data_IF_515144969600
#
_entry.id   IF_515144969600
#
_cell.length_a   1.000
_cell.length_b   1.000
_cell.length_c   1.000
_cell.angle_alpha   90.00
_cell.angle_beta   90.00
_cell.angle_gamma   90.00
#
_symmetry.space_group_name_H-M   'P 1'
#
loop_
_entity.id
_entity.type
_entity.pdbx_description
1 polymer ?
#
# COMPACT_ATOMS: atom_id res chain seq x y z
N UNK A 1 -6.66 -28.55 -1.05
CA UNK A 1 -7.15 -27.19 -1.93
C UNK A 1 -7.60 -28.06 -3.23
N UNK A 2 -9.04 -27.87 -4.00
CA UNK A 2 -9.22 -28.35 -5.12
C UNK A 2 -8.98 -27.12 -6.28
N UNK A 3 -8.40 -26.42 -6.02
CA UNK A 3 -8.15 -25.24 -7.29
C UNK A 3 -7.82 -25.55 -8.87
N UNK A 4 -8.64 -25.41 -9.55
CA UNK A 4 -8.31 -25.47 -10.55
C UNK A 4 -7.76 -24.29 -11.54
N UNK A 5 -6.24 -23.92 -10.77
CA UNK A 5 -5.74 -22.73 -12.05
C UNK A 5 -4.76 -22.98 -12.94
N UNK A 6 -4.51 -22.24 -13.56
CA UNK A 6 -3.78 -23.12 -14.38
C UNK A 6 -1.94 -23.40 -13.90
N UNK A 7 -2.04 -24.15 -12.97
CA UNK A 7 -0.83 -24.45 -12.48
C UNK A 7 0.47 -24.99 -13.42
N UNK A 8 0.59 -25.78 -14.64
CA UNK A 8 1.50 -25.84 -15.21
C UNK A 8 1.95 -24.59 -16.02
N UNK A 9 1.15 -23.62 -16.16
CA UNK A 9 1.87 -22.29 -16.98
C UNK A 9 2.24 -21.55 -16.25
N UNK A 10 2.10 -21.44 -14.88
CA UNK A 10 2.45 -20.69 -13.31
C UNK A 10 3.89 -20.73 -13.06
N UNK A 11 4.00 -22.47 -13.29
CA UNK A 11 5.18 -23.36 -12.85
C UNK A 11 6.64 -22.95 -14.00
N UNK A 12 5.57 -23.01 -15.16
CA UNK A 12 6.50 -22.71 -16.42
C UNK A 12 7.35 -21.25 -16.47
N UNK A 13 6.56 -20.05 -15.99
CA UNK A 13 6.72 -18.79 -16.25
C UNK A 13 7.48 -18.37 -15.05
N UNK A 14 7.40 -18.85 -14.06
CA UNK A 14 7.66 -18.60 -12.49
C UNK A 14 9.26 -19.55 -12.22
N UNK A 15 9.47 -20.37 -13.16
CA UNK A 15 10.55 -21.26 -13.06
C UNK A 15 11.63 -20.50 -14.00
N UNK A 16 11.25 -20.34 -15.31
CA UNK A 16 11.94 -19.45 -16.33
C UNK A 16 12.59 -18.10 -16.00
N UNK A 17 11.96 -17.39 -14.71
CA UNK A 17 12.00 -16.16 -14.40
C UNK A 17 12.84 -15.94 -13.01
N UNK A 18 13.89 -15.10 -13.21
CA UNK A 18 14.80 -14.61 -12.52
C UNK A 18 14.71 -14.12 -11.33
N UNK A 19 14.60 -13.01 -11.47
CA UNK A 19 13.91 -11.39 -10.74
C UNK A 19 12.25 -10.89 -11.41
N UNK A 20 11.62 -11.17 -10.43
CA UNK A 20 9.61 -11.25 -10.17
C UNK A 20 9.62 -9.90 -9.51
N UNK A 21 8.68 -8.87 -10.26
CA UNK A 21 7.93 -7.56 -9.72
C UNK A 21 6.70 -8.15 -9.20
N UNK A 22 6.37 -7.83 -7.83
CA UNK A 22 4.97 -7.82 -7.33
C UNK A 22 4.93 -6.66 -7.48
N UNK A 23 3.31 -6.72 -8.32
CA UNK A 23 2.80 -4.70 -8.32
C UNK A 23 1.01 -4.97 -8.20
N UNK A 24 0.97 -4.41 -7.03
CA UNK A 24 -0.44 -3.99 -6.23
C UNK A 24 -0.69 -2.32 -6.73
N UNK A 25 -2.16 -2.36 -6.68
CA UNK A 25 -2.96 -0.82 -7.19
C UNK A 25 -2.37 -0.21 -6.63
N UNK A 26 -3.46 0.81 -7.20
CA UNK A 26 -3.05 2.25 -6.32
C UNK A 26 -4.32 2.24 -5.03
N UNK A 27 -4.16 2.70 -3.79
CA UNK A 27 -4.59 2.91 -2.40
C UNK A 27 -5.28 0.90 -2.16
N UNK A 28 -4.16 0.07 -2.45
CA UNK A 28 -4.74 -1.25 -2.25
C UNK A 28 -5.24 -1.68 -0.53
N UNK A 29 -6.28 -2.66 -0.98
CA UNK A 29 -6.79 -2.50 0.62
C UNK A 29 -5.94 -3.95 1.08
N UNK A 30 -6.31 -4.19 2.25
CA UNK A 30 -5.54 -4.99 3.88
C UNK A 30 -5.11 -6.40 3.02
N UNK A 31 -6.04 -6.92 2.60
CA UNK A 31 -5.97 -8.16 1.55
C UNK A 31 -4.92 -8.06 0.31
N UNK A 32 -5.14 -6.81 -0.14
CA UNK A 32 -4.15 -6.89 -1.30
C UNK A 32 -2.61 -7.36 -0.98
N UNK A 33 -2.76 -6.28 0.34
CA UNK A 33 -1.18 -6.01 0.67
C UNK A 33 -0.42 -7.69 1.11
N UNK A 34 -1.26 -8.07 1.77
CA UNK A 34 -1.30 -9.25 2.44
C UNK A 34 -0.79 -10.32 1.46
N UNK A 35 -1.49 -10.79 0.62
CA UNK A 35 -1.70 -11.16 -0.39
C UNK A 35 -0.08 -11.08 -1.28
N UNK A 36 0.06 -10.11 -1.82
CA UNK A 36 1.68 -9.76 -2.08
C UNK A 36 2.47 -9.58 -1.36
N UNK A 37 3.07 -9.61 0.12
CA UNK A 37 3.62 -9.94 1.01
C UNK A 37 3.95 -11.27 1.28
N UNK A 38 2.75 -12.07 1.30
CA UNK A 38 2.95 -13.72 1.21
C UNK A 38 3.66 -14.05 -0.06
N UNK A 39 3.08 -14.14 -1.08
CA UNK A 39 3.85 -14.42 -2.46
C UNK A 39 5.22 -14.05 -2.65
N UNK A 40 5.48 -12.61 -1.99
CA UNK A 40 6.86 -12.43 -2.20
C UNK A 40 7.60 -13.34 -1.26
N UNK A 41 7.10 -13.25 -0.21
CA UNK A 41 8.37 -14.37 0.90
C UNK A 41 8.38 -15.78 0.12
N UNK A 42 7.47 -15.68 -0.14
CA UNK A 42 7.15 -17.49 -0.68
C UNK A 42 8.66 -17.80 -1.86
N UNK A 43 8.13 -16.60 -2.96
CA UNK A 43 9.37 -16.56 -4.14
C UNK A 43 10.68 -16.17 -3.88
N UNK A 44 10.96 -15.38 -2.82
CA UNK A 44 11.74 -15.06 -2.19
C UNK A 44 12.85 -16.28 -1.42
N UNK A 45 11.92 -17.25 -0.97
CA UNK A 45 12.41 -18.43 0.18
C UNK A 45 12.72 -19.64 -1.30
N UNK A 46 12.54 -19.58 -2.12
CA UNK A 46 12.72 -20.15 -3.39
C UNK A 46 13.84 -19.50 -4.03
N UNK A 47 14.28 -18.83 -3.83
CA UNK A 47 15.75 -18.46 -4.35
C UNK A 47 15.78 -17.40 -5.68
N UNK A 48 14.24 -16.83 -5.67
CA UNK A 48 14.44 -15.87 -6.51
C UNK A 48 14.55 -14.46 -6.11
N UNK A 49 14.69 -13.69 -7.41
CA UNK A 49 14.88 -12.23 -6.58
C UNK A 49 13.78 -11.58 -7.17
N UNK A 50 12.93 -10.81 -5.64
CA UNK A 50 11.35 -10.43 -6.25
C UNK A 50 11.46 -9.46 -5.67
N UNK A 51 11.17 -7.89 -6.45
CA UNK A 51 10.56 -6.88 -6.05
C UNK A 51 9.15 -6.75 -5.74
N UNK A 52 8.95 -5.79 -4.76
CA UNK A 52 7.08 -5.45 -4.10
C UNK A 52 7.14 -4.10 -4.63
N UNK A 53 6.00 -3.51 -5.02
CA UNK A 53 5.61 -2.22 -5.23
C UNK A 53 3.88 -2.05 -5.04
N UNK A 54 4.11 -0.80 -4.61
CA UNK A 54 2.95 0.07 -4.65
C UNK A 54 2.82 0.95 -5.31
N UNK A 55 2.18 2.11 -6.33
CA UNK A 55 1.93 3.59 -5.78
C UNK A 55 1.76 3.86 -4.69
N UNK A 56 1.36 3.86 -4.04
CA UNK A 56 0.44 4.50 -2.39
C UNK A 56 1.71 3.67 -1.26
N UNK A 57 1.96 5.07 -0.93
CA UNK A 57 3.01 4.70 0.47
C UNK A 57 2.26 3.78 1.13
N UNK A 58 2.40 2.91 2.09
CA UNK A 58 2.03 1.91 3.17
C UNK A 58 2.13 2.70 4.39
N UNK A 59 0.45 2.59 5.06
CA UNK A 59 0.11 3.46 6.06
C UNK A 59 0.52 2.67 7.37
N UNK A 60 0.36 3.11 8.87
CA UNK A 60 0.19 2.49 9.59
C UNK A 60 -0.69 0.90 10.13
N UNK A 61 -1.50 1.24 9.12
CA UNK A 61 -2.39 0.02 8.64
C UNK A 61 -2.14 -1.14 8.12
N UNK A 62 -1.14 -1.48 7.67
CA UNK A 62 -0.10 -2.61 7.35
C UNK A 62 0.91 -2.87 8.17
N UNK A 63 1.68 -2.04 8.95
CA UNK A 63 2.23 -2.23 10.23
C UNK A 63 2.49 -3.91 10.66
N UNK A 64 1.25 -4.32 11.05
CA UNK A 64 1.30 -5.70 11.61
C UNK A 64 1.62 -7.45 10.47
N UNK A 65 1.83 -6.81 8.96
CA UNK A 65 2.25 -7.68 8.19
C UNK A 65 3.68 -7.72 7.70
N UNK A 66 4.29 -8.86 7.48
CA UNK A 66 5.94 -9.22 7.56
C UNK A 66 5.79 -9.00 6.21
N UNK A 67 7.28 -8.08 6.50
CA UNK A 67 7.84 -7.46 5.47
C UNK A 67 6.89 -6.47 4.65
N UNK A 68 6.48 -5.62 5.27
CA UNK A 68 5.71 -4.25 4.68
C UNK A 68 6.43 -3.09 4.21
N UNK A 69 7.98 -3.45 5.13
CA UNK A 69 8.85 -2.68 4.69
C UNK A 69 9.77 -2.38 3.69
N UNK A 70 9.64 -4.16 2.61
CA UNK A 70 9.60 -3.89 1.64
C UNK A 70 9.50 -3.86 0.08
N UNK A 71 8.13 -2.97 0.48
CA UNK A 71 7.09 -2.20 -0.67
C UNK A 71 7.99 -1.18 -0.73
N UNK A 72 8.12 -0.89 -2.13
CA UNK A 72 8.66 0.68 -2.58
C UNK A 72 7.56 1.12 -3.63
N UNK A 73 7.67 2.25 -3.43
CA UNK A 73 6.65 3.08 -4.14
C UNK A 73 6.80 3.36 -5.94
N UNK A 74 8.27 2.96 -5.95
CA UNK A 74 8.60 3.09 -7.31
C UNK A 74 9.82 1.69 -7.26
N UNK A 75 9.84 0.98 -8.45
CA UNK A 75 11.14 0.30 -8.40
C UNK A 75 11.52 0.51 -9.82
N UNK A 76 13.23 0.93 -9.19
CA UNK A 76 14.10 1.75 -9.50
C UNK A 76 14.27 0.46 -11.14
N UNK A 77 14.18 0.95 -12.14
CA UNK A 77 14.85 0.27 -13.07
C UNK A 77 16.55 -0.11 -13.06
N UNK A 78 16.84 -0.88 -13.23
CA UNK A 78 18.43 -1.56 -13.79
C UNK A 78 19.12 -0.17 -14.78
N UNK A 79 18.12 0.33 -15.53
CA UNK A 79 18.82 1.11 -16.84
C UNK A 79 18.64 2.67 -15.95
N UNK A 80 19.79 2.96 -16.22
CA UNK A 80 19.51 4.47 -15.83
C UNK A 80 19.47 5.65 -16.89
N UNK A 81 18.32 6.09 -17.43
CA UNK A 81 17.76 6.66 -18.70
C UNK A 81 18.25 8.33 -18.18
N UNK A 82 19.37 9.29 -18.87
CA UNK A 82 19.54 10.89 -18.65
C UNK A 82 18.89 11.41 -20.10
N UNK A 83 17.52 11.83 -19.39
CA UNK A 83 17.47 13.08 -20.95
C UNK A 83 17.64 14.18 -20.63
N UNK A 84 17.74 14.72 -21.90
CA UNK A 84 18.28 16.20 -21.65
C UNK A 84 16.96 17.16 -22.50
N UNK A 85 16.72 17.56 -21.51
CA UNK A 85 15.73 18.81 -22.25
C UNK A 85 16.47 19.79 -23.32
N UNK A 86 17.09 19.51 -24.20
CA UNK A 86 17.81 19.64 -24.88
C UNK A 86 18.03 19.02 -26.39
N UNK A 87 17.94 20.11 -27.82
CA UNK A 87 17.67 19.55 -29.12
C UNK A 87 19.01 19.12 -29.47
N UNK A 88 18.45 16.95 -30.20
CA UNK A 88 19.40 16.98 -30.48
C UNK A 88 20.51 16.97 -31.85
N UNK A 89 19.79 18.19 -32.14
CA UNK A 89 20.51 18.57 -33.66
C UNK A 89 21.74 19.57 -33.26
N UNK A 90 21.64 20.12 -31.54
CA UNK A 90 22.74 20.66 -31.30
C UNK A 90 23.78 19.96 -30.23
N UNK A 91 24.25 18.41 -30.84
CA UNK A 91 24.78 17.53 -30.13
C UNK A 91 25.77 17.10 -31.49
N UNK A 92 26.86 17.50 -30.76
CA UNK A 92 28.35 16.84 -31.82
C UNK A 92 28.19 15.32 -31.69
N UNK A 93 28.16 14.72 -30.55
CA UNK A 93 28.97 13.71 -30.09
C UNK A 93 28.81 13.43 -28.40
N UNK A 94 28.00 11.95 -28.95
CA UNK A 94 27.80 11.24 -27.07
C UNK A 94 29.29 9.98 -27.07
N UNK A 95 29.89 10.14 -25.84
CA UNK A 95 30.80 9.30 -25.62
C UNK A 95 31.08 8.98 -24.36
N UNK A 96 31.87 7.61 -23.67
CA UNK A 96 31.62 7.34 -22.45
C UNK A 96 33.08 7.25 -22.45
N UNK A 97 33.24 7.61 -21.07
CA UNK A 97 34.85 6.82 -20.58
C UNK A 97 34.38 6.39 -19.30
N UNK A 98 35.70 5.78 -18.86
CA UNK A 98 35.93 5.39 -17.14
C UNK A 98 37.21 5.98 -16.49
N UNK A 99 36.47 6.71 -15.67
CA UNK A 99 37.77 7.33 -14.36
C UNK A 99 37.79 6.95 -13.48
N UNK A 100 38.88 5.89 -13.05
CA UNK A 100 39.13 4.90 -12.06
C UNK A 100 38.01 3.55 -11.66
N UNK A 101 36.72 3.77 -12.27
CA UNK A 101 36.26 2.86 -11.97
C UNK A 101 34.91 3.72 -11.87
N UNK A 102 34.63 4.80 -12.37
CA UNK A 102 33.63 5.63 -12.00
C UNK A 102 32.99 5.64 -14.24
N UNK A 103 32.39 5.29 -14.48
CA UNK A 103 31.29 5.89 -15.60
C UNK A 103 31.11 6.94 -15.87
N UNK A 104 31.08 7.46 -17.01
CA UNK A 104 30.87 8.32 -17.62
C UNK A 104 30.63 9.19 -18.29
N UNK A 105 29.17 9.92 -18.18
CA UNK A 105 28.71 9.84 -20.28
C UNK A 105 29.20 11.58 -20.16
N UNK A 106 29.90 11.76 -21.87
CA UNK A 106 29.89 12.93 -21.98
C UNK A 106 29.69 12.94 -23.04
N UNK A 107 29.15 14.78 -23.26
CA UNK A 107 27.94 15.03 -24.16
C UNK A 107 29.06 16.09 -25.00
N UNK A 108 29.16 16.53 -25.80
CA UNK A 108 29.65 17.26 -26.81
C UNK A 108 28.96 17.91 -27.49
N UNK A 109 28.76 19.68 -27.45
CA UNK A 109 27.86 20.22 -27.97
C UNK A 109 28.73 21.18 -29.28
N UNK A 110 27.80 20.86 -30.70
CA UNK A 110 28.26 22.03 -31.93
C UNK A 110 29.02 23.40 -31.24
N UNK A 111 29.81 23.71 -32.24
CA UNK A 111 30.54 24.86 -32.21
C UNK A 111 29.61 26.15 -32.17
N UNK A 112 29.15 26.86 -31.40
CA UNK A 112 28.34 28.12 -30.84
C UNK A 112 26.58 27.90 -30.46
N UNK A 113 26.82 26.35 -30.26
CA UNK A 113 25.34 26.21 -29.54
C UNK A 113 25.59 26.26 -27.93
N UNK A 114 24.36 26.72 -27.66
CA UNK A 114 23.48 27.35 -26.13
C UNK A 114 24.68 26.31 -25.07
N UNK A 115 25.29 26.34 -24.05
CA UNK A 115 26.10 25.50 -22.86
C UNK A 115 24.68 24.62 -22.51
N UNK A 116 25.12 23.22 -22.58
CA UNK A 116 24.06 22.45 -21.74
C UNK A 116 24.51 22.55 -20.27
N UNK A 117 23.23 23.02 -19.65
CA UNK A 117 23.13 22.69 -18.16
C UNK A 117 22.25 22.25 -17.69
N UNK A 118 23.10 21.51 -15.99
CA UNK A 118 23.21 20.36 -15.30
C UNK A 118 21.36 20.33 -15.01
N UNK A 119 20.43 21.61 -15.14
CA UNK A 119 19.15 21.37 -14.63
C UNK A 119 18.27 21.03 -16.03
N UNK A 120 18.93 20.56 -17.33
CA UNK A 120 18.38 20.30 -18.01
C UNK A 120 18.20 18.95 -18.24
N UNK A 121 19.27 18.38 -17.35
CA UNK A 121 19.60 16.45 -17.15
C UNK A 121 17.83 16.21 -16.50
N UNK A 122 17.57 15.11 -16.91
CA UNK A 122 16.00 14.68 -16.22
C UNK A 122 16.61 13.34 -16.12
N UNK A 123 16.59 12.28 -15.10
CA UNK A 123 16.70 11.12 -14.26
C UNK A 123 15.59 10.83 -14.42
N UNK A 124 15.40 9.43 -15.20
CA UNK A 124 14.44 8.81 -15.07
C UNK A 124 15.12 6.84 -15.15
N UNK A 125 14.44 6.16 -14.87
CA UNK A 125 15.11 4.51 -15.13
C UNK A 125 13.90 3.77 -15.55
N UNK A 126 14.63 2.99 -16.62
CA UNK A 126 14.01 2.02 -17.34
C UNK A 126 14.07 0.68 -17.37
N UNK A 127 13.67 -0.11 -17.40
CA UNK A 127 13.44 -1.76 -17.30
C UNK A 127 13.53 -2.16 -15.80
N UNK A 128 12.70 -2.30 -15.51
CA UNK A 128 12.13 -2.75 -13.93
C UNK A 128 13.69 -4.25 -13.92
N UNK A 129 14.10 -4.68 -15.06
CA UNK A 129 14.84 -5.72 -14.96
C UNK A 129 14.06 -6.63 -14.45
N UNK A 130 12.94 -7.27 -14.40
CA UNK A 130 12.22 -8.55 -14.09
C UNK A 130 12.03 -8.89 -14.87
N UNK A 131 11.85 -10.25 -15.17
CA UNK A 131 11.49 -11.18 -16.10
C UNK A 131 9.80 -11.54 -16.29
N UNK A 132 9.54 -11.28 -15.07
CA UNK A 132 8.40 -11.27 -14.99
C UNK A 132 7.19 -10.30 -14.11
N UNK A 133 6.20 -10.07 -13.84
CA UNK A 133 5.45 -9.34 -13.44
C UNK A 133 4.21 -10.14 -12.99
N UNK A 134 3.99 -10.06 -11.54
CA UNK A 134 3.30 -10.66 -10.73
C UNK A 134 2.37 -9.57 -10.60
N UNK A 135 0.97 -9.22 -10.92
CA UNK A 135 -0.27 -8.37 -10.21
C UNK A 135 -1.09 -8.73 -9.48
N UNK A 136 -1.46 -7.96 -8.38
CA UNK A 136 -2.55 -8.66 -7.19
C UNK A 136 -3.38 -7.96 -7.09
N UNK A 137 -4.80 -7.84 -7.56
CA UNK A 137 -5.90 -6.73 -7.42
C UNK A 137 -6.22 -5.91 -8.52
N UNK A 138 -5.18 -5.63 -9.29
CA UNK A 138 -5.42 -4.70 -10.10
C UNK A 138 -5.98 -5.20 -11.64
N UNK A 139 -6.74 -4.41 -11.48
CA UNK A 139 -8.38 -5.11 -13.00
C UNK A 139 -7.83 -4.55 -14.09
N UNK A 140 -7.16 -3.92 -14.51
CA UNK A 140 -6.72 -3.05 -16.11
C UNK A 140 -5.17 -3.06 -16.26
N UNK A 141 -4.51 -3.20 -17.55
CA UNK A 141 -3.12 -3.14 -17.30
C UNK A 141 -3.02 -1.46 -17.30
N UNK A 142 -3.78 -0.59 -17.77
CA UNK A 142 -3.95 0.70 -17.57
C UNK A 142 -3.16 1.13 -16.09
N UNK A 143 -4.25 0.56 -15.00
CA UNK A 143 -3.80 0.96 -13.41
C UNK A 143 -2.38 0.49 -13.28
N UNK A 144 -1.46 0.06 -13.94
CA UNK A 144 -0.20 -0.59 -13.49
C UNK A 144 0.52 0.91 -13.55
N UNK A 145 0.93 1.21 -12.32
CA UNK A 145 1.67 2.50 -12.12
C UNK A 145 2.96 2.44 -13.08
N UNK A 146 3.80 1.32 -13.42
CA UNK A 146 5.07 1.20 -14.12
C UNK A 146 5.17 1.01 -15.48
N UNK A 147 4.12 1.74 -15.99
CA UNK A 147 3.55 1.98 -17.83
C UNK A 147 5.07 2.36 -18.28
N UNK A 148 5.73 1.92 -18.40
CA UNK A 148 7.06 1.73 -19.24
C UNK A 148 7.57 0.48 -20.14
N UNK A 149 6.84 -0.09 -20.97
CA UNK A 149 7.33 -0.94 -22.11
C UNK A 149 7.68 -2.44 -21.64
N UNK A 150 6.49 -2.80 -20.55
CA UNK A 150 5.89 -4.24 -20.40
C UNK A 150 5.32 -4.83 -21.15
N UNK A 151 5.91 -6.05 -22.02
CA UNK A 151 4.84 -6.50 -23.04
C UNK A 151 3.97 -7.62 -22.09
N UNK A 152 2.73 -7.70 -22.69
CA UNK A 152 1.81 -8.62 -21.64
C UNK A 152 2.38 -10.22 -21.79
N UNK A 153 3.32 -10.61 -22.13
CA UNK A 153 3.73 -11.56 -22.30
C UNK A 153 4.47 -12.55 -21.37
N UNK A 154 4.81 -11.36 -20.18
CA UNK A 154 5.25 -11.84 -18.73
C UNK A 154 4.75 -11.22 -17.56
N UNK A 155 3.64 -11.05 -18.09
CA UNK A 155 2.49 -10.81 -16.41
C UNK A 155 1.54 -12.14 -16.89
N UNK A 156 1.77 -12.15 -14.98
CA UNK A 156 0.61 -12.93 -14.37
C UNK A 156 -0.08 -11.98 -13.95
N UNK A 157 -1.16 -12.18 -13.99
CA UNK A 157 -2.53 -11.20 -13.24
C UNK A 157 -3.44 -12.14 -12.02
N UNK A 158 -3.58 -11.90 -11.34
CA UNK A 158 -3.90 -12.29 -9.71
C UNK A 158 -5.38 -11.34 -9.72
N UNK A 159 -6.47 -12.20 -9.49
CA UNK A 159 -8.18 -10.94 -9.25
C UNK A 159 -8.76 -12.13 -8.89
N UNK A 160 -9.52 -11.25 -7.98
CA UNK A 160 -10.76 -12.11 -7.48
C UNK A 160 -12.14 -11.17 -8.25
N UNK A 161 -12.06 -10.17 -8.67
CA UNK A 161 -12.92 -9.12 -9.91
C UNK A 161 -13.12 -9.72 -10.93
N UNK A 162 -14.76 -10.36 -10.97
CA UNK A 162 -14.97 -10.68 -12.64
C UNK A 162 -15.43 -9.66 -13.38
N UNK A 163 -14.34 -8.62 -13.33
CA UNK A 163 -14.49 -7.22 -14.04
C UNK A 163 -13.14 -7.37 -14.42
N UNK A 164 -12.28 -7.88 -14.03
CA UNK A 164 -11.32 -7.89 -14.57
C UNK A 164 -10.71 -8.35 -15.99
N UNK A 165 -10.13 -7.45 -16.88
CA UNK A 165 -9.50 -7.20 -17.89
C UNK A 165 -8.66 -9.04 -18.94
N UNK A 166 -8.16 -9.73 -17.76
CA UNK A 166 -7.04 -10.89 -18.28
C UNK A 166 -6.36 -10.32 -18.99
N UNK A 167 -5.56 -9.10 -18.88
CA UNK A 167 -4.90 -8.75 -19.54
C UNK A 167 -3.38 -9.61 -19.34
N UNK A 168 -2.90 -10.31 -18.61
CA UNK A 168 -1.71 -11.17 -18.29
C UNK A 168 -1.93 -11.99 -19.28
N UNK A 169 -0.46 -12.85 -19.52
CA UNK A 169 -0.34 -14.01 -20.27
C UNK A 169 -1.37 -14.82 -20.22
N UNK A 170 -1.00 -14.89 -18.33
CA UNK A 170 -1.40 -16.08 -17.29
C UNK A 170 -2.27 -15.64 -16.51
N UNK A 171 -3.63 -15.71 -15.91
CA UNK A 171 -5.02 -15.10 -15.71
C UNK A 171 -5.07 -16.05 -14.55
N UNK A 172 -5.21 -15.77 -13.58
CA UNK A 172 -5.65 -16.43 -11.86
C UNK A 172 -6.72 -15.23 -11.60
N UNK A 173 -8.00 -15.52 -12.28
CA UNK A 173 -9.24 -15.06 -12.04
C UNK A 173 -10.49 -15.51 -11.10
N UNK A 174 -10.04 -16.04 -9.38
CA UNK A 174 -11.08 -16.64 -9.28
C UNK A 174 -12.44 -15.28 -8.44
N UNK A 175 -13.49 -15.73 -9.15
CA UNK A 175 -14.52 -14.68 -8.93
C UNK A 175 -15.63 -15.20 -7.53
N UNK A 176 -15.08 -16.63 -7.28
CA UNK A 176 -15.95 -17.34 -6.46
C UNK A 176 -15.13 -17.57 -4.84
N UNK A 177 -13.65 -16.53 -5.02
CA UNK A 177 -12.98 -16.88 -3.91
C UNK A 177 -13.34 -15.91 -3.02
N UNK A 178 -12.93 -16.07 -1.88
CA UNK A 178 -13.47 -15.02 -0.68
C UNK A 178 -12.53 -14.03 -0.44
N UNK A 179 -11.43 -14.03 -0.70
CA UNK A 179 -10.32 -12.89 -0.76
C UNK A 179 -8.87 -13.31 -1.95
N UNK A 180 -8.20 -12.37 -2.15
CA UNK A 180 -7.34 -12.65 -3.10
C UNK A 180 -5.72 -13.35 -2.17
N UNK A 181 -5.82 -13.61 -0.56
CA UNK A 181 -5.32 -14.35 0.14
C UNK A 181 -5.27 -15.45 -0.26
N UNK A 182 -6.64 -16.47 -0.26
CA UNK A 182 -7.57 -17.59 -0.25
C UNK A 182 -6.55 -17.88 -1.97
N UNK A 183 -6.91 -16.68 -2.99
CA UNK A 183 -5.95 -17.23 -4.50
C UNK A 183 -4.57 -17.72 -4.37
N UNK A 184 -3.88 -16.52 -3.72
CA UNK A 184 -2.55 -16.52 -3.56
C UNK A 184 -1.98 -18.54 -2.76
N UNK A 185 -2.32 -18.43 -1.46
CA UNK A 185 -2.75 -19.72 -0.73
C UNK A 185 -2.50 -20.53 -1.70
N UNK A 186 -3.69 -20.86 -2.58
CA UNK A 186 -3.80 -21.67 -3.41
C UNK A 186 -2.70 -21.29 -4.66
N UNK A 187 -2.06 -20.73 -5.06
CA UNK A 187 -1.24 -20.84 -5.80
C UNK A 187 0.17 -20.82 -5.38
N UNK A 188 0.24 -20.61 -4.15
CA UNK A 188 1.73 -21.18 -3.35
C UNK A 188 1.50 -22.84 -3.31
N UNK A 189 0.47 -23.13 -2.23
CA UNK A 189 0.29 -24.48 -2.33
C UNK A 189 0.49 -25.70 -3.48
N UNK A 190 -0.19 -25.06 -4.75
CA UNK A 190 -0.63 -26.21 -5.78
C UNK A 190 0.70 -25.68 -6.98
N UNK A 191 1.63 -24.94 -6.11
CA UNK A 191 3.05 -24.53 -7.27
C UNK A 191 4.04 -25.64 -6.01
N UNK A 192 3.95 -25.64 -5.07
CA UNK A 192 5.07 -26.43 -3.43
C UNK A 192 6.21 -25.43 -3.26
N UNK A 193 5.42 -24.16 -3.78
CA UNK A 193 6.60 -23.02 -3.09
C UNK A 193 6.53 -22.99 -1.28
N UNK A 194 7.96 -22.48 -1.05
CA UNK A 194 8.08 -22.30 0.40
C UNK A 194 6.92 -21.36 1.18
N UNK A 195 6.40 -21.99 2.29
CA UNK A 195 5.32 -21.49 3.06
C UNK A 195 5.22 -21.64 4.16
N UNK A 196 6.05 -20.84 4.92
CA UNK A 196 6.90 -20.71 6.34
C UNK A 196 5.56 -20.04 7.37
N UNK A 197 5.70 -19.40 8.63
CA UNK A 197 5.13 -19.26 9.78
C UNK A 197 4.83 -17.72 9.10
N UNK A 198 5.66 -17.01 9.17
CA UNK A 198 5.31 -15.91 8.50
C UNK A 198 4.45 -15.54 7.52
N UNK A 199 4.37 -16.27 6.22
CA UNK A 199 3.65 -16.12 5.31
C UNK A 199 2.44 -16.83 5.29
N UNK A 200 2.47 -17.65 5.98
CA UNK A 200 1.15 -18.07 6.73
C UNK A 200 0.14 -16.44 7.42
N UNK A 201 1.14 -16.37 8.23
CA UNK A 201 0.67 -15.14 9.13
C UNK A 201 -0.55 -13.76 8.24
N UNK A 202 0.51 -13.57 6.94
CA UNK A 202 -0.01 -12.57 6.28
C UNK A 202 -0.84 -13.03 5.80
N UNK A 203 -1.27 -14.33 4.95
CA UNK A 203 -2.49 -14.62 4.32
C UNK A 203 -3.27 -14.86 5.27
N UNK A 204 -3.22 -15.61 6.36
CA UNK A 204 -4.61 -15.58 7.41
C UNK A 204 -4.80 -14.16 8.11
N UNK A 205 -4.58 -13.11 8.31
CA UNK A 205 -4.97 -11.35 8.30
C UNK A 205 -5.54 -11.11 6.96
N UNK A 206 -5.08 -10.94 6.13
CA UNK A 206 -5.54 -10.87 4.65
C UNK A 206 -6.99 -11.32 4.82
N UNK A 207 -7.06 -12.65 4.87
CA UNK A 207 -8.25 -13.64 4.93
C UNK A 207 -8.96 -13.09 5.89
N UNK A 208 -8.94 -12.65 7.15
CA UNK A 208 -9.32 -12.26 8.04
C UNK A 208 -9.99 -10.61 8.12
N UNK A 209 -9.16 -9.85 7.61
CA UNK A 209 -9.89 -9.14 7.59
C UNK A 209 -10.86 -8.72 6.25
N UNK A 210 -10.39 -9.59 4.72
CA UNK A 210 -11.42 -9.20 4.01
C UNK A 210 -13.04 -10.24 4.17
N UNK A 211 -13.22 -11.01 5.33
CA UNK A 211 -13.81 -11.58 5.78
C UNK A 211 -14.85 -11.08 6.75
N UNK A 212 -14.37 -10.10 7.34
CA UNK A 212 -15.12 -9.82 8.76
C UNK A 212 -14.88 -10.25 9.52
N UNK A 213 -13.52 -11.49 9.67
CA UNK A 213 -13.40 -12.85 11.35
C UNK A 213 -14.51 -13.71 10.11
N UNK A 214 -14.30 -13.76 8.69
CA UNK A 214 -14.92 -15.21 8.90
C UNK A 214 -16.63 -15.18 8.77
N UNK A 215 -17.24 -14.04 9.01
CA UNK A 215 -18.71 -13.47 8.59
C UNK A 215 -19.44 -13.19 7.29
N UNK A 216 -18.74 -13.41 6.43
CA UNK A 216 -19.56 -12.59 5.06
C UNK A 216 -19.62 -14.39 4.47
N UNK A 217 -21.44 -13.71 3.94
CA UNK A 217 -21.62 -14.96 3.21
C UNK A 217 -20.75 -15.62 2.00
N UNK A 218 -19.83 -14.88 1.65
CA UNK A 218 -18.72 -15.24 0.54
C UNK A 218 -17.98 -16.36 1.08
N UNK A 219 -18.08 -16.76 1.93
CA UNK A 219 -16.92 -17.65 2.95
C UNK A 219 -17.35 -18.86 2.73
N UNK A 220 -16.46 -19.41 1.91
CA UNK A 220 -16.94 -21.08 1.50
C UNK A 220 -15.59 -22.20 1.72
N UNK A 221 -16.11 -23.07 1.84
CA UNK A 221 -14.82 -24.41 2.65
C UNK A 221 -13.70 -24.36 2.12
N UNK A 222 -13.26 -24.14 1.33
CA UNK A 222 -11.88 -23.52 0.43
C UNK A 222 -11.12 -22.50 1.90
N UNK A 223 -11.96 -21.54 2.02
CA UNK A 223 -11.60 -20.18 2.95
C UNK A 223 -11.64 -21.32 4.34
N UNK A 224 -12.18 -21.50 5.02
CA UNK A 224 -11.99 -22.88 5.91
C UNK A 224 -10.75 -23.43 6.23
N UNK A 225 -10.67 -24.10 4.72
CA UNK A 225 -9.44 -25.02 4.50
C UNK A 225 -8.16 -24.06 4.54
N UNK A 226 -8.32 -22.91 3.74
CA UNK A 226 -7.42 -22.04 4.05
C UNK A 226 -6.66 -21.50 5.61
N UNK A 227 -7.76 -21.40 6.23
CA UNK A 227 -7.67 -20.03 7.47
C UNK A 227 -6.88 -21.91 8.10
N UNK A 228 -7.24 -23.06 8.22
CA UNK A 228 -7.08 -24.55 8.96
C UNK A 228 -5.24 -24.60 8.44
N UNK A 229 -4.90 -24.48 7.27
CA UNK A 229 -3.68 -24.82 6.68
C UNK A 229 -3.01 -23.04 7.91
N UNK A 230 -3.30 -22.54 7.39
CA UNK A 230 -2.43 -21.37 8.02
C UNK A 230 -2.11 -21.64 9.71
N UNK A 231 -3.22 -22.46 10.22
CA UNK A 231 -3.06 -22.68 11.64
C UNK A 231 -2.15 -23.16 12.08
N UNK A 232 -2.44 -24.88 11.06
CA UNK A 232 -1.34 -25.96 11.12
C UNK A 232 0.12 -25.25 11.36
N UNK A 233 0.37 -23.85 10.36
CA UNK A 233 2.07 -23.51 10.43
C UNK A 233 2.23 -22.62 11.16
N UNK A 234 1.35 -22.84 12.48
CA UNK A 234 1.34 -21.69 13.74
C UNK A 234 1.19 -20.37 13.38
N UNK A 235 0.38 -19.47 12.12
CA UNK A 235 -0.13 -18.35 12.59
C UNK A 235 -1.61 -18.59 13.34
N UNK A 236 -1.35 -17.58 13.38
CA UNK A 236 -2.51 -16.81 14.86
C UNK A 236 -3.53 -15.92 14.38
N UNK A 237 -4.72 -16.50 15.02
CA UNK A 237 -5.27 -15.51 14.48
C UNK A 237 -5.35 -14.30 15.22
N UNK A 238 -5.97 -12.89 14.04
CA UNK A 238 -6.11 -11.87 14.96
C UNK A 238 -6.59 -11.51 15.87
N UNK A 239 -6.48 -11.47 16.83
CA UNK A 239 -6.95 -11.20 17.80
C UNK A 239 -8.01 -9.95 17.74
N UNK A 240 -9.13 -9.91 17.73
CA UNK A 240 -10.14 -8.81 17.37
C UNK A 240 -9.02 -7.54 18.26
N UNK A 241 -9.72 -6.47 17.64
CA UNK A 241 -9.86 -5.00 18.87
C UNK A 241 -10.82 -5.67 19.66
N UNK A 242 -9.87 -6.18 20.81
CA UNK A 242 -10.85 -5.89 22.07
C UNK A 242 -10.51 -4.15 22.37
N UNK A 243 -11.50 -3.54 21.85
CA UNK A 243 -11.52 -2.43 22.07
C UNK A 243 -10.81 -1.81 23.12
N UNK A 244 -9.73 -1.28 23.14
CA UNK A 244 -8.83 -1.00 24.36
C UNK A 244 -9.99 -0.61 24.70
N UNK A 245 -10.76 -0.84 26.38
CA UNK A 245 -11.82 -0.13 26.94
C UNK A 245 -11.06 1.30 26.80
N UNK A 246 -11.41 2.32 26.47
CA UNK A 246 -10.67 3.39 27.03
C UNK A 246 -10.09 3.64 28.42
N UNK A 247 -8.84 3.75 29.05
CA UNK A 247 -9.35 3.46 30.58
C UNK A 247 -9.97 4.20 31.45
N UNK A 248 -10.87 3.05 31.34
CA UNK A 248 -11.70 3.59 32.34
C UNK A 248 -10.89 4.39 33.51
N UNK A 249 -11.50 5.66 33.34
CA UNK A 249 -10.97 6.62 34.17
C UNK A 249 -11.75 6.16 35.69
N UNK A 250 -11.05 5.48 36.03
CA UNK A 250 -11.56 5.59 37.86
C UNK A 250 -12.02 6.82 37.76
N UNK A 251 -13.79 7.06 38.28
CA UNK A 251 -13.89 8.64 38.77
C UNK A 251 -12.79 8.71 40.29
N UNK A 252 -11.76 9.43 40.31
CA UNK A 252 -10.39 9.45 41.34
C UNK A 252 -12.28 9.64 42.65
N UNK A 253 -12.11 8.80 43.99
CA UNK A 253 -13.17 9.12 44.77
C UNK A 253 -12.83 10.63 45.15
N UNK A 254 -13.89 11.21 45.56
CA UNK A 254 -13.78 12.46 45.62
C UNK A 254 -13.05 12.67 46.91
N UNK A 255 -12.24 13.56 47.06
CA UNK A 255 -11.26 13.86 48.40
C UNK A 255 -12.10 14.25 49.30
N UNK A 256 -12.50 13.47 50.45
CA UNK A 256 -13.33 14.03 51.42
C UNK A 256 -12.53 15.03 51.94
N UNK A 257 -12.95 15.89 52.00
CA UNK A 257 -12.39 17.24 52.50
C UNK A 257 -13.58 17.42 53.64
N UNK A 258 -12.79 18.21 55.25
CA UNK A 258 -13.35 18.33 56.33
C UNK A 258 -14.23 19.47 56.02
N UNK A 259 -15.23 19.47 56.05
CA UNK A 259 -15.86 20.51 56.44
C UNK A 259 -15.62 21.60 56.81
N UNK A 260 -15.55 22.83 56.76
CA UNK A 260 -15.27 24.23 57.65
C UNK A 260 -16.32 24.48 58.37
N UNK A 261 -16.70 24.18 60.20
CA UNK A 261 -17.61 24.56 60.46
C UNK A 261 -18.07 25.73 60.77
N UNK A 262 -19.00 26.68 59.74
CA UNK A 262 -19.54 27.53 59.51
C UNK A 262 -20.15 28.20 60.87
N UNK A 263 -19.76 29.00 61.97
CA UNK A 263 -20.53 30.19 62.32
C UNK A 263 -21.22 30.77 61.94
N UNK A 264 -22.68 30.85 62.28
CA UNK A 264 -23.59 31.94 61.91
C UNK A 264 -23.54 32.87 62.54
N UNK A 265 -23.56 34.21 61.53
CA UNK A 265 -23.73 35.54 62.06
C UNK A 265 -25.35 36.16 60.98
N UNK A 266 -25.36 36.95 61.57
CA UNK A 266 -27.04 37.35 61.45
C UNK A 266 -26.91 38.07 59.96
N UNK A 267 -28.29 37.76 59.60
CA UNK A 267 -28.78 38.22 58.42
C UNK A 267 -29.34 39.15 57.71
N UNK A 268 -28.01 40.09 57.02
CA UNK A 268 -28.85 41.40 56.98
C UNK A 268 -29.38 41.67 55.41
N UNK A 269 -30.11 42.70 55.09
CA UNK A 269 -31.53 42.62 54.13
C UNK A 269 -30.88 42.60 52.65
N UNK A 270 -31.19 41.65 51.93
CA UNK A 270 -31.79 42.21 50.18
C UNK A 270 -31.54 43.52 49.71
N UNK A 271 -30.62 44.16 48.75
CA UNK A 271 -31.28 45.24 47.95
C UNK A 271 -32.26 44.62 46.62
N UNK A 272 -33.33 45.23 46.09
CA UNK A 272 -33.37 44.42 44.89
C UNK A 272 -32.55 45.30 43.81
N UNK A 273 -32.75 43.76 42.42
CA UNK A 273 -32.07 44.00 41.53
C UNK A 273 -31.95 44.55 40.36
N UNK A 274 -30.64 45.78 39.59
CA UNK A 274 -30.98 46.43 38.95
C UNK A 274 -31.46 45.73 37.52
N UNK A 275 -32.43 46.71 37.12
CA UNK A 275 -32.76 45.79 35.57
C UNK A 275 -31.38 46.16 34.38
N UNK A 276 -31.40 45.52 33.44
CA UNK A 276 -30.31 46.03 32.68
C UNK A 276 -31.07 47.19 31.47
N UNK A 277 -29.83 48.55 31.04
CA UNK A 277 -30.36 49.83 29.82
C UNK A 277 -31.14 48.84 28.84
N UNK A 278 -31.69 49.70 28.32
CA UNK A 278 -32.58 49.40 27.24
C UNK A 278 -31.87 49.72 25.71
N UNK A 279 -30.85 50.17 25.19
CA UNK A 279 -29.75 49.65 24.45
C UNK A 279 -29.27 48.62 23.60
N UNK A 280 -29.72 47.43 24.45
CA UNK A 280 -29.22 46.37 24.35
C UNK A 280 -30.25 45.65 22.84
N UNK A 281 -31.40 46.48 22.54
CA UNK A 281 -32.43 45.94 21.81
C UNK A 281 -32.51 46.76 20.23
N UNK A 282 -31.63 47.34 19.89
CA UNK A 282 -31.34 48.49 18.91
C UNK A 282 -30.99 47.74 17.69
N UNK A 283 -30.99 47.55 16.16
CA UNK A 283 -30.21 47.21 15.85
C UNK A 283 -29.47 47.88 15.35
N UNK A 284 -28.22 47.75 14.88
CA UNK A 284 -26.93 48.72 14.43
C UNK A 284 -27.12 48.84 12.90
N UNK A 285 -27.61 50.05 12.19
CA UNK A 285 -27.88 50.57 11.11
C UNK A 285 -25.97 50.39 10.86
N UNK A 286 -25.53 49.93 9.75
CA UNK A 286 -24.30 50.11 8.98
C UNK A 286 -24.13 51.51 7.86
N UNK A 287 -24.08 52.58 8.21
CA UNK A 287 -24.25 53.75 6.91
C UNK A 287 -22.58 53.64 6.30
N UNK A 288 -21.84 53.56 5.49
CA UNK A 288 -20.96 53.74 4.73
C UNK A 288 -21.28 55.04 4.24
N UNK A 289 -19.96 55.86 4.30
CA UNK A 289 -19.73 57.19 3.80
C UNK A 289 -18.12 57.10 3.36
N UNK A 290 -17.54 56.99 2.14
CA UNK A 290 -17.04 57.72 1.12
C UNK A 290 -16.08 58.53 1.35
N UNK A 291 -15.41 58.37 0.58
CA UNK A 291 -14.06 59.42 -0.16
C UNK A 291 -14.59 60.91 0.22
N UNK A 292 -13.18 61.31 0.51
CA UNK A 292 -12.53 62.55 0.13
C UNK A 292 -11.27 63.19 0.29
#
# INVERSE_FOLDING_TARGET
MNKTYSFSELQEKISASGKILVALPQRPSFDQVASALSLFLSLQQSGKTVFITCPTSMTVEFNRLVGVDKITEKVHGTDLIVSFDYSSDQVEKVSYNDDNGKPNLVIQIKNGAPALLEKQARFSYAGIGADLIITLGIKDINALSQNSDYGTDNIINIDIDPLNGNFGQVNVVDSQSSSISEVVLGIISGLGLPLDVDTAQNILAGIWEKTNGLSLPRVSADTYESVAICLRLGAVKPQGSEQRKPPVFTQRQPFNQPKPQIEEKPREAQKPPVKPPADWFEPKIFKGASTA
#
